data_IF_843459925478
#
_entry.id   IF_843459925478
#
_cell.length_a   1.000
_cell.length_b   1.000
_cell.length_c   1.000
_cell.angle_alpha   90.00
_cell.angle_beta   90.00
_cell.angle_gamma   90.00
#
_symmetry.space_group_name_H-M   'P 1'
#
loop_
_entity.id
_entity.type
_entity.pdbx_description
1 polymer ?
#
# COMPACT_ATOMS: atom_id res chain seq x y z
N UNK A 1 8.45 13.17 -11.34
CA UNK A 1 7.66 12.05 -11.00
C UNK A 1 7.86 11.35 -9.65
N UNK A 2 8.92 11.21 -9.76
CA UNK A 2 9.50 10.70 -8.38
C UNK A 2 9.49 11.89 -7.10
N UNK A 3 9.91 12.47 -7.54
CA UNK A 3 9.81 13.53 -6.44
C UNK A 3 8.50 13.90 -6.09
N UNK A 4 7.47 14.06 -6.93
CA UNK A 4 6.00 14.22 -6.79
C UNK A 4 5.60 12.85 -5.28
N UNK A 5 5.85 11.57 -6.37
CA UNK A 5 5.68 10.52 -5.26
C UNK A 5 6.15 10.36 -4.13
N UNK A 6 7.16 10.80 -3.96
CA UNK A 6 8.15 11.45 -2.35
C UNK A 6 7.09 11.96 -1.58
N UNK A 7 6.77 13.36 -2.01
CA UNK A 7 5.83 14.36 -1.42
C UNK A 7 4.91 13.91 -0.54
N UNK A 8 4.35 12.93 -0.96
CA UNK A 8 3.07 12.50 -0.54
C UNK A 8 2.62 11.78 0.62
N UNK A 9 3.79 11.64 1.21
CA UNK A 9 4.46 11.05 2.42
C UNK A 9 4.02 11.73 3.49
N UNK A 10 4.16 13.84 3.13
CA UNK A 10 3.89 14.97 3.74
C UNK A 10 2.81 15.31 4.36
N UNK A 11 1.85 14.33 3.75
CA UNK A 11 0.22 14.41 4.18
C UNK A 11 0.63 13.69 5.96
N UNK A 12 1.42 13.26 6.56
CA UNK A 12 1.23 12.95 7.60
C UNK A 12 2.79 13.08 8.14
N UNK A 13 3.15 14.28 8.65
CA UNK A 13 4.56 14.91 8.87
C UNK A 13 4.92 14.05 10.23
N UNK A 14 6.17 13.97 10.66
CA UNK A 14 6.46 13.92 11.52
C UNK A 14 6.74 12.43 11.97
N UNK A 15 5.91 11.47 11.62
CA UNK A 15 6.21 10.05 11.84
C UNK A 15 7.25 9.75 10.94
N UNK A 16 7.65 8.54 10.91
CA UNK A 16 9.15 7.23 9.93
C UNK A 16 8.27 7.11 8.88
N UNK A 17 9.04 6.62 7.93
CA UNK A 17 8.55 6.42 6.66
C UNK A 17 9.35 5.09 6.21
N UNK A 18 8.56 3.88 5.98
CA UNK A 18 9.11 2.80 5.10
C UNK A 18 8.48 2.78 3.86
N UNK A 19 9.86 2.86 3.13
CA UNK A 19 9.76 2.28 1.66
C UNK A 19 9.52 0.70 1.79
N UNK A 20 8.63 0.56 0.67
CA UNK A 20 8.68 -1.19 0.27
C UNK A 20 9.19 -0.91 -1.25
N UNK A 21 10.69 -1.71 -1.20
CA UNK A 21 10.34 -1.86 -2.91
C UNK A 21 12.01 -0.85 -3.74
N UNK A 22 12.75 -0.32 -2.63
CA UNK A 22 13.23 0.70 -3.38
C UNK A 22 13.95 0.65 -4.56
N UNK A 23 14.57 -0.82 -5.13
CA UNK A 23 15.23 -1.22 -6.30
C UNK A 23 16.32 -0.37 -6.09
N UNK A 24 16.62 0.72 -7.03
CA UNK A 24 17.38 1.11 -7.57
C UNK A 24 17.34 2.85 -6.90
N UNK A 25 16.47 2.95 -6.04
CA UNK A 25 16.33 4.27 -4.77
C UNK A 25 15.98 5.32 -5.60
N UNK A 26 15.42 4.94 -7.67
CA UNK A 26 14.25 5.90 -7.42
C UNK A 26 13.89 7.32 -6.57
N UNK A 27 12.45 6.25 -5.95
CA UNK A 27 11.97 7.31 -5.24
C UNK A 27 12.85 7.36 -3.75
N UNK A 28 13.46 6.53 -3.11
CA UNK A 28 14.59 6.87 -2.04
C UNK A 28 15.78 8.04 -1.87
N UNK A 29 16.06 8.34 -2.79
CA UNK A 29 16.86 9.51 -3.24
C UNK A 29 16.21 10.95 -2.93
N UNK A 30 14.72 11.07 -2.90
CA UNK A 30 14.02 12.09 -2.17
C UNK A 30 13.35 11.73 -1.26
N UNK A 31 13.38 10.92 -0.58
CA UNK A 31 12.34 10.46 0.80
C UNK A 31 13.69 10.66 1.95
N UNK A 32 14.87 10.39 1.57
CA UNK A 32 16.20 10.14 2.53
C UNK A 32 16.70 12.02 2.76
N UNK A 33 16.39 12.45 1.58
CA UNK A 33 16.50 14.23 2.21
C UNK A 33 15.42 15.00 3.35
N UNK A 34 14.24 14.21 3.48
CA UNK A 34 13.59 15.16 4.05
C UNK A 34 13.98 14.73 6.01
N UNK A 35 13.40 15.38 6.82
CA UNK A 35 13.90 15.70 7.98
C UNK A 35 13.37 14.63 8.54
N UNK A 36 13.06 13.43 8.31
CA UNK A 36 12.31 12.26 8.97
C UNK A 36 13.16 10.68 9.03
N UNK A 37 12.75 10.33 10.36
CA UNK A 37 13.96 8.67 9.70
C UNK A 37 13.12 7.74 8.86
N UNK A 38 13.88 7.41 8.17
CA UNK A 38 13.49 6.79 6.45
C UNK A 38 13.84 5.49 7.12
N UNK A 39 13.48 3.80 6.44
CA UNK A 39 13.72 2.59 6.61
C UNK A 39 13.19 2.20 5.11
N UNK A 40 14.12 1.64 4.50
CA UNK A 40 13.43 0.88 3.39
C UNK A 40 13.65 -0.70 3.44
N UNK A 41 12.62 -1.98 2.93
CA UNK A 41 12.67 -3.19 2.95
C UNK A 41 12.72 -3.60 1.53
N UNK A 42 13.56 -4.23 0.99
CA UNK A 42 13.99 -4.97 0.00
C UNK A 42 14.42 -6.71 -0.11
N UNK A 43 13.96 -7.09 -1.03
CA UNK A 43 13.83 -8.48 -0.86
C UNK A 43 15.23 -9.26 -1.60
N UNK A 44 15.56 -8.17 -3.16
CA UNK A 44 16.53 -8.35 -3.91
C UNK A 44 17.93 -8.01 -3.51
N UNK A 45 18.24 -8.91 -3.44
CA UNK A 45 20.25 -9.44 -2.38
C UNK A 45 20.80 -7.97 -3.24
N UNK A 46 20.55 -8.14 -5.13
CA UNK A 46 21.26 -7.36 -5.56
C UNK A 46 20.81 -5.55 -5.25
N UNK A 47 20.18 -5.84 -5.13
CA UNK A 47 18.93 -4.21 -5.26
C UNK A 47 19.58 -3.65 -3.61
N UNK A 48 19.73 -4.33 -2.62
CA UNK A 48 20.12 -4.57 -1.18
C UNK A 48 21.91 -4.12 -1.27
N UNK A 49 22.34 -4.73 -2.02
CA UNK A 49 23.66 -4.89 -2.15
C UNK A 49 24.55 -3.00 -2.85
N UNK A 50 23.55 -2.70 -3.88
CA UNK A 50 23.35 -1.64 -4.61
C UNK A 50 22.89 -0.01 -3.49
N UNK A 51 21.94 -0.34 -3.07
CA UNK A 51 21.82 0.33 -2.34
C UNK A 51 22.19 0.96 -0.93
N UNK A 52 23.39 0.09 -0.39
CA UNK A 52 24.51 0.37 0.34
C UNK A 52 25.15 0.97 0.05
N UNK A 53 25.77 0.72 -1.12
CA UNK A 53 26.85 1.80 -1.67
C UNK A 53 26.22 2.90 -2.14
N UNK A 54 24.83 3.18 -2.69
CA UNK A 54 24.23 4.35 -3.02
C UNK A 54 24.21 5.34 -2.07
N UNK A 55 23.42 4.79 -0.71
CA UNK A 55 22.92 5.53 0.14
C UNK A 55 24.07 5.21 1.60
N UNK A 56 24.96 5.52 2.11
CA UNK A 56 25.88 5.06 2.81
C UNK A 56 25.50 5.31 4.32
N UNK A 57 24.59 6.09 4.54
CA UNK A 57 23.93 7.22 5.68
C UNK A 57 22.40 6.34 6.08
N UNK A 58 21.93 5.55 4.99
CA UNK A 58 20.50 4.59 5.21
C UNK A 58 21.05 3.27 5.90
N UNK A 59 22.62 2.70 5.00
CA UNK A 59 22.83 1.83 5.59
C UNK A 59 22.11 0.89 6.54
N UNK A 60 22.13 1.08 7.02
CA UNK A 60 21.67 0.25 9.04
C UNK A 60 19.86 0.89 8.74
N UNK A 61 19.34 1.53 7.86
CA UNK A 61 17.70 1.28 7.96
C UNK A 61 17.61 0.72 6.68
N UNK A 62 18.47 -0.25 5.81
CA UNK A 62 17.99 -0.97 4.41
C UNK A 62 17.93 -2.02 4.86
N UNK A 63 16.58 -2.70 5.16
CA UNK A 63 16.24 -4.17 5.34
C UNK A 63 16.19 -5.31 4.33
N UNK A 64 16.77 -6.36 4.14
CA UNK A 64 17.01 -7.24 3.46
C UNK A 64 15.73 -8.10 3.58
N UNK A 65 14.43 -7.82 3.50
CA UNK A 65 13.61 -8.93 4.30
C UNK A 65 12.09 -8.91 3.09
N UNK A 66 11.10 -9.48 3.66
CA UNK A 66 10.51 -10.22 2.50
C UNK A 66 9.36 -9.11 3.78
N UNK A 67 8.71 -7.89 3.23
CA UNK A 67 7.50 -6.93 3.45
C UNK A 67 6.13 -8.20 3.90
N UNK A 68 6.12 -9.04 3.05
CA UNK A 68 4.64 -9.60 3.18
C UNK A 68 4.82 -11.06 4.72
N UNK A 69 5.85 -11.15 5.01
CA UNK A 69 6.41 -12.16 5.87
C UNK A 69 6.65 -11.44 7.50
N UNK A 70 6.95 -10.14 7.55
CA UNK A 70 7.96 -9.54 8.38
C UNK A 70 6.68 -9.21 9.99
N UNK A 71 6.88 -9.25 10.74
CA UNK A 71 6.82 -8.39 11.70
C UNK A 71 6.30 -6.86 11.82
N UNK A 72 5.67 -6.47 11.53
CA UNK A 72 5.64 -4.58 11.51
C UNK A 72 6.47 -3.80 12.79
N UNK A 73 5.46 -4.17 13.76
CA UNK A 73 5.69 -3.45 15.09
C UNK A 73 7.15 -3.52 15.66
N UNK A 74 8.43 -4.42 14.46
CA UNK A 74 9.47 -4.37 15.17
C UNK A 74 10.45 -3.33 14.49
N UNK A 75 9.44 -2.86 13.36
CA UNK A 75 10.44 -1.41 12.70
C UNK A 75 10.50 -0.15 13.30
N UNK A 76 10.31 0.21 13.66
CA UNK A 76 10.19 1.70 14.59
C UNK A 76 9.72 1.20 16.17
N UNK A 77 9.78 0.34 16.34
CA UNK A 77 9.53 0.25 18.37
C UNK A 77 8.10 0.58 18.51
N UNK A 78 7.29 -0.32 17.53
CA UNK A 78 5.68 -0.12 17.70
C UNK A 78 5.36 1.20 17.33
N UNK A 79 5.85 2.27 16.84
CA UNK A 79 5.31 3.78 16.50
C UNK A 79 4.71 3.68 15.00
N UNK A 80 4.08 4.68 15.02
CA UNK A 80 3.37 4.37 13.62
C UNK A 80 4.22 4.91 12.61
N UNK A 81 3.76 4.78 11.98
CA UNK A 81 4.70 5.03 10.16
C UNK A 81 3.87 5.08 9.10
N UNK A 82 4.69 5.58 8.32
CA UNK A 82 3.75 6.36 6.82
C UNK A 82 4.48 5.39 5.77
N UNK A 83 3.60 4.09 5.41
CA UNK A 83 3.83 3.16 4.12
C UNK A 83 3.65 4.06 2.67
N UNK A 84 5.20 3.88 1.99
CA UNK A 84 5.46 3.95 0.93
C UNK A 84 5.82 3.25 -0.19
N UNK A 85 5.87 3.51 -1.64
CA UNK A 85 6.82 3.01 -2.37
C UNK A 85 6.15 3.00 -3.90
N UNK A 86 7.18 2.22 -4.66
CA UNK A 86 6.47 1.69 -6.46
C UNK A 86 5.99 0.25 -6.14
N UNK A 87 4.94 0.32 -5.64
CA UNK A 87 4.67 -1.28 -5.00
C UNK A 87 5.00 -2.14 -6.47
N UNK A 88 5.40 -3.41 -6.43
CA UNK A 88 5.45 -4.57 -7.36
C UNK A 88 3.98 -4.45 -7.39
N UNK A 89 3.34 -4.81 -9.12
CA UNK A 89 2.16 -4.87 -9.64
C UNK A 89 1.53 -6.24 -8.92
N UNK A 90 2.06 -7.43 -9.07
CA UNK A 90 1.87 -8.82 -8.57
C UNK A 90 1.53 -8.86 -7.18
N UNK A 91 2.06 -8.17 -6.00
CA UNK A 91 1.80 -8.25 -5.00
C UNK A 91 1.05 -7.08 -4.41
N UNK A 92 0.78 -6.14 -4.86
CA UNK A 92 0.02 -4.83 -4.81
C UNK A 92 -1.40 -4.57 -3.51
N UNK A 93 -1.66 -5.92 -3.91
CA UNK A 93 -3.15 -5.93 -3.42
C UNK A 93 -2.52 -7.15 -1.85
N UNK A 94 -1.80 -8.10 -1.88
CA UNK A 94 -0.74 -8.86 -0.95
C UNK A 94 -0.71 -7.54 0.60
N UNK A 95 0.13 -6.40 -0.05
CA UNK A 95 0.87 -5.64 0.37
C UNK A 95 -0.39 -4.69 1.17
N UNK A 96 -1.57 -4.07 0.41
CA UNK A 96 -2.79 -3.46 0.98
C UNK A 96 -3.68 -4.26 1.90
N UNK A 97 -3.89 -5.78 1.84
CA UNK A 97 -4.09 -6.89 3.23
C UNK A 97 -3.47 -6.86 3.98
N UNK A 98 -2.13 -6.79 4.13
CA UNK A 98 -1.19 -6.74 5.25
C UNK A 98 -1.18 -5.42 5.77
N UNK A 99 -1.29 -4.07 5.20
CA UNK A 99 -1.62 -2.74 5.78
C UNK A 99 -3.04 -2.74 6.48
N UNK A 100 -4.01 -3.19 6.13
CA UNK A 100 -5.42 -3.08 6.98
C UNK A 100 -4.92 -4.11 7.67
N UNK A 101 -4.27 -5.36 7.44
CA UNK A 101 -4.06 -6.20 9.24
C UNK A 101 -3.08 -5.11 10.20
N UNK A 102 -2.71 -4.05 9.50
CA UNK A 102 -1.96 -3.68 10.50
C UNK A 102 -2.03 -2.18 10.78
N UNK A 103 -3.23 -1.89 10.57
CA UNK A 103 -4.01 -0.17 10.16
C UNK A 103 -3.72 0.45 11.69
N UNK A 104 -3.52 0.06 12.91
CA UNK A 104 -2.85 1.26 13.62
C UNK A 104 -1.72 1.56 13.58
N UNK A 105 -0.69 0.76 12.99
CA UNK A 105 0.76 1.32 12.77
C UNK A 105 0.83 2.15 11.61
N UNK A 106 -0.24 1.71 10.57
CA UNK A 106 -0.19 2.77 9.40
C UNK A 106 -1.18 3.67 8.90
N UNK A 107 -1.22 5.03 9.47
CA UNK A 107 -2.25 5.84 9.93
C UNK A 107 -2.02 6.43 8.16
N UNK A 108 -0.63 6.54 7.22
CA UNK A 108 -1.01 6.92 6.23
C UNK A 108 -0.27 5.94 5.33
N UNK A 109 -0.90 5.33 3.88
CA UNK A 109 -0.05 4.66 2.50
C UNK A 109 0.18 5.56 1.52
N UNK A 110 1.23 5.57 1.27
CA UNK A 110 0.61 6.19 -0.16
C UNK A 110 1.68 5.66 -1.48
N UNK A 111 2.21 5.89 -2.38
CA UNK A 111 2.32 4.98 -3.44
C UNK A 111 2.15 4.78 -5.12
N UNK A 112 2.78 4.33 -5.32
CA UNK A 112 2.63 3.84 -7.22
C UNK A 112 2.22 2.47 -7.64
N UNK A 113 0.94 2.16 -8.09
CA UNK A 113 0.08 0.92 -8.38
C UNK A 113 0.12 1.30 -10.04
N UNK A 114 -0.40 0.29 -10.15
CA UNK A 114 -1.13 -0.22 -11.63
C UNK A 114 -2.53 1.07 -11.48
N UNK A 115 -2.29 1.44 -12.83
CA UNK A 115 -4.00 2.73 -12.59
C UNK A 115 -5.39 1.74 -12.73
N UNK A 116 -5.40 0.51 -12.99
CA UNK A 116 -7.03 -0.08 -12.65
C UNK A 116 -7.02 -0.68 -11.02
N UNK A 117 -6.08 -0.84 -10.85
CA UNK A 117 -6.02 -1.23 -9.01
C UNK A 117 -6.22 -0.33 -8.51
N UNK A 118 -5.88 1.45 -8.66
CA UNK A 118 -5.94 2.58 -8.45
C UNK A 118 -7.44 3.07 -8.37
N UNK A 119 -8.28 3.20 -9.30
CA UNK A 119 -9.36 3.23 -9.51
C UNK A 119 -10.60 2.55 -9.14
N UNK A 120 -9.96 0.65 -8.52
CA UNK A 120 -10.37 0.20 -8.26
C UNK A 120 -10.71 0.55 -6.49
N UNK A 121 -9.81 0.75 -5.93
CA UNK A 121 -9.23 1.15 -4.53
C UNK A 121 -10.08 2.43 -4.32
N UNK A 122 -10.52 3.33 -5.17
CA UNK A 122 -10.91 4.71 -4.74
C UNK A 122 -11.87 5.07 -5.56
N UNK A 123 -12.86 3.99 -6.08
CA UNK A 123 -14.30 3.60 -6.52
C UNK A 123 -15.51 3.73 -5.55
N UNK A 124 -16.31 4.29 -6.09
CA UNK A 124 -17.30 4.82 -5.68
C UNK A 124 -18.56 3.54 -5.15
N UNK A 125 -19.11 3.51 -4.36
CA UNK A 125 -20.16 2.15 -4.24
C UNK A 125 -21.14 2.29 -5.60
N UNK A 126 -21.76 1.11 -6.34
CA UNK A 126 -22.93 1.41 -7.24
C UNK A 126 -21.74 1.37 -8.13
N UNK A 127 -20.49 1.69 -8.64
CA UNK A 127 -19.38 1.47 -9.74
C UNK A 127 -19.05 -0.05 -10.05
N UNK A 128 -18.99 -0.23 -11.07
CA UNK A 128 -18.34 -1.14 -11.98
C UNK A 128 -16.72 -1.85 -11.62
N UNK A 129 -16.19 -0.80 -10.96
CA UNK A 129 -15.03 -0.73 -10.20
C UNK A 129 -14.87 -1.12 -8.80
N UNK A 130 -16.06 -0.90 -7.98
CA UNK A 130 -16.04 -1.19 -6.61
C UNK A 130 -16.35 -2.33 -6.34
N UNK A 131 -15.30 -3.03 -5.76
CA UNK A 131 -15.15 -4.46 -5.05
C UNK A 131 -14.37 -4.77 -3.99
N UNK A 132 -13.61 -6.08 -3.46
CA UNK A 132 -13.29 -6.23 -2.66
C UNK A 132 -12.29 -5.20 -1.86
N UNK A 133 -11.19 -4.96 -2.90
CA UNK A 133 -10.58 -3.71 -2.46
C UNK A 133 -11.01 -2.76 -2.22
N UNK A 134 -11.82 -2.01 -2.75
CA UNK A 134 -12.68 -0.87 -2.31
C UNK A 134 -13.39 -0.95 -1.65
N UNK A 135 -14.39 -1.70 -0.53
CA UNK A 135 -15.00 -1.88 0.52
C UNK A 135 -14.11 -2.23 1.33
N UNK A 136 -12.90 -3.09 1.72
CA UNK A 136 -12.33 -3.26 2.52
C UNK A 136 -11.32 -2.27 3.16
N UNK A 137 -10.49 -1.59 1.96
CA UNK A 137 -9.69 -0.42 1.87
C UNK A 137 -10.75 0.75 2.48
N UNK A 138 -11.76 0.70 2.17
CA UNK A 138 -12.74 2.46 2.47
C UNK A 138 -13.06 1.87 3.43
N UNK A 139 -13.47 1.05 3.86
CA UNK A 139 -13.82 1.03 5.51
C UNK A 139 -13.14 1.56 6.82
N UNK A 140 -11.96 1.45 6.64
CA UNK A 140 -11.16 1.90 7.27
C UNK A 140 -9.98 3.28 7.05
N UNK A 141 -9.63 3.76 5.93
CA UNK A 141 -9.04 4.72 5.18
C UNK A 141 -9.78 5.35 3.87
N UNK A 142 -9.67 7.03 3.71
CA UNK A 142 -9.80 7.42 2.65
C UNK A 142 -9.15 7.46 2.20
N UNK A 143 -9.41 7.23 0.30
CA UNK A 143 -8.97 6.24 -0.92
C UNK A 143 -8.37 8.03 -1.71
N UNK A 144 -7.49 8.57 -1.90
CA UNK A 144 -7.48 9.46 -2.90
C UNK A 144 -6.46 9.38 -4.06
N UNK A 145 -7.14 9.59 -5.24
CA UNK A 145 -6.44 9.17 -6.54
C UNK A 145 -5.83 10.34 -6.93
N UNK A 146 -4.28 10.44 -6.76
CA UNK A 146 -3.53 11.67 -6.55
C UNK A 146 -3.24 12.30 -8.06
N UNK A 147 -2.55 11.26 -9.03
CA UNK A 147 -2.38 11.26 -10.37
C UNK A 147 -2.05 10.19 -11.08
N UNK A 148 -1.93 10.54 -12.57
CA UNK A 148 -1.48 8.93 -13.19
C UNK A 148 -0.29 9.41 -13.94
N UNK A 149 0.75 8.24 -13.81
CA UNK A 149 2.21 8.23 -14.24
C UNK A 149 1.82 7.40 -15.77
N UNK A 150 1.75 8.41 -17.07
CA UNK A 150 2.22 7.65 -17.99
C UNK A 150 3.48 6.34 -17.88
N UNK A 151 3.09 5.33 -19.02
CA UNK A 151 4.26 4.49 -18.92
C UNK A 151 5.64 4.51 -19.59
N UNK A 152 5.43 5.59 -20.27
CA UNK A 152 6.43 6.23 -21.21
C UNK A 152 7.68 6.76 -20.45
N UNK A 153 7.06 7.12 -19.18
CA UNK A 153 8.31 7.41 -17.81
C UNK A 153 9.41 6.87 -17.47
N UNK A 154 9.16 5.15 -17.74
CA UNK A 154 9.79 4.00 -17.07
C UNK A 154 10.68 3.77 -18.40
N UNK A 155 12.03 2.87 -18.31
CA UNK A 155 13.01 2.15 -19.04
C UNK A 155 13.05 1.17 -18.43
N UNK A 156 12.37 -0.50 -19.15
CA UNK A 156 11.68 -0.33 -20.13
C UNK A 156 10.33 -0.22 -19.73
N UNK A 157 9.40 0.40 -20.55
CA UNK A 157 7.54 1.02 -20.47
C UNK A 157 6.93 -0.26 -19.67
N UNK A 158 6.20 0.19 -18.93
CA UNK A 158 5.27 -1.10 -18.13
C UNK A 158 4.35 -1.13 -19.63
N UNK A 159 3.29 -2.28 -19.95
CA UNK A 159 2.42 -2.13 -20.65
C UNK A 159 1.42 -1.63 -20.13
N UNK A 160 1.07 -1.26 -18.98
CA UNK A 160 0.05 -0.75 -18.58
C UNK A 160 0.40 0.91 -17.74
N UNK A 161 -0.32 1.55 -18.11
CA UNK A 161 -0.26 3.02 -16.75
C UNK A 161 -0.55 2.97 -15.30
N UNK A 162 0.67 3.31 -14.73
CA UNK A 162 0.39 3.32 -13.40
C UNK A 162 -0.52 4.99 -12.78
N UNK A 163 -0.31 4.57 -11.42
CA UNK A 163 -1.27 5.83 -10.72
C UNK A 163 -0.51 5.76 -9.38
N UNK A 164 -0.58 7.16 -8.81
CA UNK A 164 0.03 7.29 -7.47
C UNK A 164 -1.88 7.71 -6.46
N UNK A 165 -1.62 6.63 -5.69
CA UNK A 165 -2.70 7.00 -4.32
C UNK A 165 -2.39 7.16 -2.92
N UNK A 166 -3.18 8.07 -2.22
CA UNK A 166 -2.78 8.17 -0.75
C UNK A 166 -4.00 7.59 -0.30
N UNK A 167 -3.50 7.02 0.91
CA UNK A 167 -4.92 6.36 1.79
C UNK A 167 -4.42 7.23 3.31
N UNK A 168 -5.12 7.52 4.10
CA UNK A 168 -5.59 8.02 5.05
C UNK A 168 -6.56 7.23 6.37
N UNK A 169 -6.24 7.20 7.15
CA UNK A 169 -7.33 6.42 8.56
C UNK A 169 -8.02 7.42 8.64
N UNK A 170 -9.52 6.84 8.28
CA UNK A 170 -10.74 7.74 8.90
C UNK A 170 -10.94 7.70 9.82
N UNK A 171 -10.67 7.82 11.17
CA UNK A 171 -11.34 7.85 12.25
C UNK A 171 -11.49 6.47 12.36
N UNK A 172 -12.12 5.36 11.90
CA UNK A 172 -13.22 4.74 12.30
C UNK A 172 -12.40 3.49 13.40
N UNK A 173 -12.70 3.47 14.84
CA UNK A 173 -11.58 2.18 15.58
C UNK A 173 -12.72 1.29 15.37
N UNK A 174 -13.73 0.71 15.22
CA UNK A 174 -14.50 -0.49 15.48
C UNK A 174 -15.43 0.02 14.25
N UNK A 175 -16.08 -0.96 13.59
CA UNK A 175 -16.96 -1.42 12.30
C UNK A 175 -18.40 -1.89 13.15
N UNK A 176 -18.37 -1.64 14.42
CA UNK A 176 -19.95 -2.02 14.51
C UNK A 176 -20.11 -3.60 14.87
N UNK A 177 -19.31 -4.49 14.08
CA UNK A 177 -19.42 -5.89 13.76
C UNK A 177 -17.87 -6.09 13.68
N UNK A 178 -17.97 -7.98 13.98
CA UNK A 178 -16.92 -9.12 13.47
C UNK A 178 -16.16 -8.41 12.63
N UNK A 179 -14.90 -7.71 12.44
CA UNK A 179 -13.86 -7.55 11.34
C UNK A 179 -13.89 -9.01 10.75
N UNK A 180 -13.62 -9.61 11.03
CA UNK A 180 -13.27 -11.42 10.24
C UNK A 180 -14.28 -11.84 9.94
N UNK A 181 -15.67 -11.50 10.03
CA UNK A 181 -16.72 -11.88 9.55
C UNK A 181 -17.49 -11.24 8.26
N UNK A 182 -17.12 -9.18 8.56
CA UNK A 182 -17.16 -8.88 7.80
C UNK A 182 -16.28 -9.14 6.49
N UNK A 183 -15.23 -9.50 6.27
CA UNK A 183 -14.19 -9.58 5.56
C UNK A 183 -14.40 -11.11 4.88
N UNK A 184 -14.89 -11.75 5.53
CA UNK A 184 -15.50 -13.27 4.89
C UNK A 184 -17.00 -12.59 4.20
N UNK A 185 -17.92 -12.48 4.48
CA UNK A 185 -18.69 -11.76 3.86
C UNK A 185 -18.49 -11.12 2.58
N UNK A 186 -17.52 -10.03 2.86
CA UNK A 186 -17.55 -8.91 1.53
C UNK A 186 -16.84 -10.29 0.56
N UNK A 187 -15.55 -11.08 0.41
CA UNK A 187 -14.87 -11.90 -0.65
C UNK A 187 -15.71 -12.77 -0.77
N UNK A 188 -16.75 -13.15 0.40
CA UNK A 188 -18.17 -14.02 -0.42
C UNK A 188 -18.69 -13.68 -1.56
N UNK A 189 -19.52 -12.16 -1.01
CA UNK A 189 -20.48 -11.52 -2.40
C UNK A 189 -19.88 -10.87 -3.17
N UNK A 190 -18.77 -10.67 -3.35
CA UNK A 190 -17.95 -9.87 -4.34
C UNK A 190 -17.18 -11.00 -5.34
N UNK A 191 -16.88 -11.92 -4.96
CA UNK A 191 -16.35 -13.42 -5.80
C UNK A 191 -17.46 -14.11 -6.64
N UNK A 192 -19.03 -13.73 -6.55
CA UNK A 192 -20.05 -13.96 -7.13
C UNK A 192 -20.82 -12.91 -7.48
N UNK A 193 -20.73 -12.10 -7.29
CA UNK A 193 -21.24 -10.22 -8.03
C UNK A 193 -22.69 -10.59 -8.56
N UNK A 194 -22.51 -11.56 -9.60
CA UNK A 194 -23.66 -12.17 -10.37
C UNK A 194 -24.70 -13.14 -10.22
N UNK A 195 -24.22 -13.42 -8.44
CA UNK A 195 -25.44 -14.56 -8.10
C UNK A 195 -25.99 -13.49 -6.83
N UNK A 196 -27.41 -14.10 -6.86
CA UNK A 196 -28.46 -13.82 -5.29
C UNK A 196 -27.60 -13.79 -4.00
N UNK A 197 -27.41 -12.94 -3.32
CA UNK A 197 -27.29 -13.00 -2.17
C UNK A 197 -27.62 -14.55 -1.56
N UNK A 198 -28.44 -14.17 -1.37
CA UNK A 198 -28.58 -16.21 -1.02
C UNK A 198 -27.95 -17.59 -1.19
N UNK A 199 -27.29 -17.09 -2.52
CA UNK A 199 -26.53 -18.66 -3.26
C UNK A 199 -25.24 -18.04 -3.05
N UNK A 200 -24.73 -16.82 -2.49
CA UNK A 200 -23.23 -16.34 -2.56
C UNK A 200 -22.79 -16.61 -0.96
N UNK A 201 -23.97 -16.28 -0.35
CA UNK A 201 -23.50 -16.29 1.09
C UNK A 201 -23.92 -17.79 1.89
N UNK A 202 -24.61 -18.95 1.13
CA UNK A 202 -24.40 -19.74 1.42
C UNK A 202 -23.46 -20.99 2.41
N UNK A 203 -22.55 -20.57 1.75
CA UNK A 203 -21.10 -21.35 1.79
C UNK A 203 -20.62 -20.48 3.67
N UNK A 204 -21.07 -19.74 3.94
CA UNK A 204 -20.95 -18.79 5.50
C UNK A 204 -21.54 -19.42 6.25
N UNK A 205 -22.80 -20.42 6.27
CA UNK A 205 -23.48 -20.81 6.88
C UNK A 205 -23.79 -22.63 6.93
N UNK A 206 -22.90 -23.38 6.12
CA UNK A 206 -23.00 -24.59 6.34
C UNK A 206 -22.17 -25.29 7.41
#
# INVERSE_FOLDING_TARGET
>A
TARLSADTVDACPEIPVLEIGPGMGVLTQYLVEKPREVKAVEIDKESVAYLYDRFPKLRANIIGDDFLRMDLTTLFDGRPFVLTGNYPYDISSQIFFKMLDNKELIPCCTGMIQREVALRMAAAPGSKAYGILSVLTQAWYDVEYLFTVDETVFNPPPKVKSAVIRMTRNGVQELGCDERLFKRLVKAVFNQRRKMLRVSLRQLFQ
#
